data_IF_709315020412
#
_entry.id   IF_709315020412
#
_cell.length_a   1.000
_cell.length_b   1.000
_cell.length_c   1.000
_cell.angle_alpha   90.00
_cell.angle_beta   90.00
_cell.angle_gamma   90.00
#
_symmetry.space_group_name_H-M   'P 1'
#
loop_
_entity.id
_entity.type
_entity.pdbx_description
1 polymer ?
#
# COMPACT_ATOMS: atom_id res chain seq x y z
N UNK A 1 -8.15 -20.37 -27.28
CA UNK A 1 -7.91 -21.30 -26.24
C UNK A 1 -6.73 -20.87 -25.68
N UNK A 2 -5.82 -21.66 -26.27
CA UNK A 2 -3.86 -21.10 -25.59
C UNK A 2 -4.19 -19.73 -25.26
N UNK A 3 -4.10 -18.91 -26.00
CA UNK A 3 -4.20 -17.23 -25.80
C UNK A 3 -4.65 -16.98 -24.72
N UNK A 4 -6.30 -17.29 -24.45
CA UNK A 4 -7.56 -17.01 -23.38
C UNK A 4 -6.50 -17.51 -22.16
N UNK A 5 -5.83 -18.69 -21.64
CA UNK A 5 -5.22 -19.36 -20.92
C UNK A 5 -3.59 -18.49 -20.33
N UNK A 6 -3.31 -17.87 -21.43
CA UNK A 6 -2.51 -16.83 -21.32
C UNK A 6 -2.58 -15.25 -20.71
N UNK A 7 -4.22 -14.76 -21.24
CA UNK A 7 -4.58 -13.84 -20.99
C UNK A 7 -5.09 -13.91 -19.50
N UNK A 8 -5.64 -15.00 -19.00
CA UNK A 8 -5.98 -15.11 -17.67
C UNK A 8 -5.29 -14.90 -16.65
N UNK A 9 -4.09 -15.84 -17.29
CA UNK A 9 -3.08 -16.48 -16.33
C UNK A 9 -1.96 -14.69 -15.80
N UNK A 10 -2.03 -13.96 -16.62
CA UNK A 10 -1.29 -12.77 -16.93
C UNK A 10 -2.35 -11.90 -15.83
N UNK A 11 -3.74 -11.84 -16.25
CA UNK A 11 -4.38 -10.81 -15.29
C UNK A 11 -4.48 -11.35 -14.31
N UNK A 12 -4.60 -12.29 -13.71
CA UNK A 12 -4.42 -12.81 -12.39
C UNK A 12 -2.55 -12.56 -11.78
N UNK A 13 -1.93 -12.67 -12.49
CA UNK A 13 -0.59 -12.09 -12.28
C UNK A 13 -0.79 -10.41 -11.66
N UNK A 14 -1.57 -9.82 -12.36
CA UNK A 14 -1.16 -8.25 -12.22
C UNK A 14 -2.10 -8.17 -11.03
N UNK A 15 -3.60 -8.75 -10.79
CA UNK A 15 -4.15 -8.25 -9.72
C UNK A 15 -3.71 -9.10 -8.27
N UNK A 16 -2.53 -10.33 -8.36
CA UNK A 16 -2.15 -11.12 -7.17
C UNK A 16 -0.50 -9.94 -7.03
N UNK A 17 -0.46 -9.73 -7.98
CA UNK A 17 1.06 -8.38 -7.57
C UNK A 17 0.19 -7.20 -6.56
N UNK A 18 -1.37 -6.94 -7.34
CA UNK A 18 -1.80 -5.38 -6.37
C UNK A 18 -2.11 -6.44 -4.85
N UNK A 19 -2.95 -7.22 -4.63
CA UNK A 19 -2.88 -8.07 -3.79
C UNK A 19 -2.09 -8.35 -2.92
N UNK A 20 -0.48 -8.69 -2.99
CA UNK A 20 1.03 -9.09 -2.17
C UNK A 20 1.36 -7.79 -1.61
N UNK A 21 1.25 -6.64 -2.44
CA UNK A 21 1.50 -5.61 -2.12
C UNK A 21 0.81 -4.50 -0.84
N UNK A 22 -0.66 -5.13 -0.82
CA UNK A 22 -1.51 -4.88 -0.10
C UNK A 22 -1.68 -5.86 0.85
N UNK A 23 -1.31 -7.29 0.91
CA UNK A 23 -0.90 -7.77 2.34
C UNK A 23 0.31 -7.97 2.97
N UNK A 24 1.40 -7.63 2.44
CA UNK A 24 2.74 -7.24 2.78
C UNK A 24 2.45 -5.59 3.56
N UNK A 25 1.58 -4.94 2.91
CA UNK A 25 1.78 -3.78 3.83
C UNK A 25 1.05 -3.85 5.28
N UNK A 26 -0.24 -4.53 5.09
CA UNK A 26 -1.15 -4.48 6.22
C UNK A 26 0.35 -5.93 7.23
N UNK A 27 0.74 -6.80 6.81
CA UNK A 27 1.19 -7.86 7.73
C UNK A 27 2.59 -7.03 8.10
N UNK A 28 3.15 -6.19 7.89
CA UNK A 28 3.90 -4.88 8.37
C UNK A 28 3.34 -4.65 9.01
N UNK A 29 2.20 -3.35 9.25
CA UNK A 29 1.59 -3.15 10.48
C UNK A 29 0.75 -4.11 11.89
N UNK A 30 0.64 -4.92 11.44
CA UNK A 30 0.08 -6.41 12.19
C UNK A 30 1.38 -6.78 12.90
N UNK A 31 2.16 -6.98 11.64
CA UNK A 31 3.20 -7.70 12.74
C UNK A 31 3.92 -6.99 13.89
N UNK A 32 4.05 -5.94 13.78
CA UNK A 32 4.79 -4.76 14.36
C UNK A 32 4.20 -3.98 15.29
N UNK A 33 2.88 -3.85 15.40
CA UNK A 33 1.85 -3.25 16.26
C UNK A 33 1.32 -4.14 17.60
N UNK A 34 1.31 -5.24 17.30
CA UNK A 34 0.13 -6.07 17.11
C UNK A 34 -1.28 -5.15 17.27
N UNK A 35 -1.60 -4.13 16.28
CA UNK A 35 -2.51 -3.17 15.88
C UNK A 35 -3.21 -3.75 14.37
N UNK A 36 -4.60 -4.25 14.65
CA UNK A 36 -4.99 -4.23 13.21
C UNK A 36 -5.76 -2.72 13.23
N UNK A 37 -5.25 -2.15 11.31
CA UNK A 37 -5.41 -0.92 11.52
C UNK A 37 -6.19 -1.04 10.05
N UNK A 38 -7.75 -0.84 10.40
CA UNK A 38 -8.67 -0.82 9.16
C UNK A 38 -8.46 0.09 7.94
N UNK A 39 -8.14 1.52 8.77
CA UNK A 39 -7.43 2.48 8.14
C UNK A 39 -6.01 2.62 6.97
N UNK A 40 -6.11 1.15 6.56
CA UNK A 40 -4.26 0.50 5.74
C UNK A 40 -4.69 1.19 4.13
N UNK A 41 -6.20 0.65 4.09
CA UNK A 41 -6.56 0.91 2.76
C UNK A 41 -6.94 2.58 2.24
N UNK A 42 -7.49 3.27 3.17
CA UNK A 42 -7.59 4.63 3.13
C UNK A 42 -6.24 5.50 2.92
N UNK A 43 -4.95 5.27 3.56
CA UNK A 43 -3.73 5.37 3.16
C UNK A 43 -3.22 5.40 1.50
N UNK A 44 -3.45 4.00 1.32
CA UNK A 44 -3.12 3.84 -0.10
C UNK A 44 -4.40 4.43 -0.80
N UNK A 45 -5.74 4.84 -0.86
CA UNK A 45 -6.89 5.54 -1.28
C UNK A 45 -6.10 7.10 -1.43
N UNK A 46 -5.62 7.77 -0.38
CA UNK A 46 -4.88 8.94 -0.53
C UNK A 46 -3.61 9.29 -0.90
N UNK A 47 -2.98 8.30 -1.23
CA UNK A 47 -1.45 8.32 -1.72
C UNK A 47 -2.04 7.89 -3.36
N UNK A 48 -2.89 7.25 -4.01
CA UNK A 48 -2.92 7.11 -5.02
C UNK A 48 -3.70 8.63 -5.81
N UNK A 49 -5.03 9.26 -5.09
CA UNK A 49 -5.32 10.90 -5.13
C UNK A 49 -4.49 12.15 -4.87
N UNK A 50 -3.22 11.86 -4.08
CA UNK A 50 -2.13 12.66 -3.87
C UNK A 50 -1.43 12.54 -5.42
N UNK A 51 -1.40 11.50 -6.07
CA UNK A 51 -0.42 11.14 -7.28
C UNK A 51 -1.29 11.31 -8.45
N UNK A 52 -2.62 11.17 -8.23
CA UNK A 52 -3.52 11.92 -9.78
C UNK A 52 -3.60 13.64 -9.13
N UNK A 53 -3.17 14.64 -8.36
CA UNK A 53 -3.29 15.62 -7.92
C UNK A 53 -1.56 16.57 -8.46
N UNK A 54 -0.97 15.25 -8.03
CA UNK A 54 0.38 15.78 -8.42
C UNK A 54 1.02 15.37 -9.69
N UNK A 55 0.20 14.55 -10.64
CA UNK A 55 1.00 13.99 -11.87
C UNK A 55 0.96 15.49 -13.01
N UNK A 56 -0.26 16.51 -13.39
CA UNK A 56 0.01 17.38 -13.78
C UNK A 56 1.14 18.38 -13.72
N UNK A 57 1.80 18.60 -12.11
CA UNK A 57 2.64 19.71 -11.91
C UNK A 57 3.87 19.12 -11.94
N UNK A 58 4.10 17.77 -11.48
CA UNK A 58 5.56 17.00 -11.34
C UNK A 58 5.74 15.97 -12.57
N UNK A 59 4.83 15.66 -13.67
CA UNK A 59 4.69 14.61 -14.02
C UNK A 59 4.02 13.45 -13.40
N UNK A 60 4.04 12.07 -13.78
CA UNK A 60 3.65 10.60 -13.83
C UNK A 60 5.00 10.34 -12.52
N UNK A 61 6.14 10.20 -13.35
CA UNK A 61 7.31 9.78 -12.49
C UNK A 61 7.92 10.58 -10.99
N UNK A 62 7.41 11.70 -11.09
CA UNK A 62 7.36 13.23 -9.52
C UNK A 62 6.24 12.82 -8.73
N UNK A 63 4.88 12.14 -9.47
CA UNK A 63 3.74 12.21 -8.46
C UNK A 63 4.01 10.50 -8.27
N UNK A 64 4.62 9.27 -9.02
CA UNK A 64 5.14 8.08 -7.93
C UNK A 64 6.08 8.18 -6.79
N UNK A 65 6.86 9.09 -6.60
CA UNK A 65 7.61 9.04 -5.60
C UNK A 65 7.30 10.19 -4.25
N UNK A 66 6.69 11.12 -5.14
CA UNK A 66 6.04 12.39 -3.70
C UNK A 66 5.01 11.69 -3.15
N UNK A 67 3.83 10.98 -4.11
CA UNK A 67 2.69 10.97 -3.37
C UNK A 67 2.73 9.83 -2.64
N UNK A 68 3.07 9.17 -2.30
CA UNK A 68 3.45 7.82 -1.36
C UNK A 68 3.97 8.29 -0.18
N UNK A 69 5.35 9.59 -0.09
CA UNK A 69 5.73 10.20 0.87
C UNK A 69 4.86 11.18 1.46
N UNK A 70 4.33 11.11 0.60
CA UNK A 70 2.69 12.46 1.65
C UNK A 70 2.10 11.51 2.19
N UNK A 71 1.47 11.13 1.85
CA UNK A 71 0.51 9.84 2.38
C UNK A 71 1.15 9.09 3.71
N UNK A 72 2.25 9.41 3.36
CA UNK A 72 2.96 8.50 4.81
C UNK A 72 3.28 9.79 6.24
N UNK A 73 3.67 10.92 5.59
CA UNK A 73 3.18 12.13 6.64
C UNK A 73 2.18 11.90 6.95
N UNK A 74 0.91 12.06 6.05
CA UNK A 74 -0.49 12.09 6.66
C UNK A 74 -0.31 10.76 7.66
N UNK A 75 -0.61 9.37 7.14
CA UNK A 75 0.09 8.20 8.63
C UNK A 75 0.61 8.48 9.01
N UNK A 76 1.77 9.26 9.28
CA UNK A 76 2.87 9.68 10.01
C UNK A 76 1.90 10.50 11.34
N UNK A 77 1.42 11.62 11.04
CA UNK A 77 0.30 12.56 12.23
C UNK A 77 -0.98 11.72 12.96
N UNK A 78 -1.33 10.65 11.82
CA UNK A 78 -2.38 9.42 12.59
C UNK A 78 -1.74 8.67 13.67
N UNK A 79 -0.42 8.28 13.10
CA UNK A 79 0.38 7.38 13.93
C UNK A 79 0.41 8.32 15.25
N UNK A 80 0.89 9.25 15.19
CA UNK A 80 1.08 10.57 16.60
C UNK A 80 -0.12 10.56 17.54
N UNK A 81 -0.93 11.21 16.72
CA UNK A 81 -2.29 11.90 17.14
C UNK A 81 -3.02 10.57 18.01
N UNK A 82 -3.38 9.32 16.74
CA UNK A 82 -4.40 8.23 17.31
C UNK A 82 -3.77 7.17 17.48
N UNK A 83 -3.49 6.33 17.26
CA UNK A 83 -2.50 4.99 17.16
C UNK A 83 -1.86 4.98 18.44
N UNK A 84 -0.51 5.75 18.27
CA UNK A 84 0.24 5.81 19.94
C UNK A 84 -0.38 5.80 20.42
N UNK A 85 -1.38 6.67 21.32
CA UNK A 85 -2.32 6.97 22.47
C UNK A 85 -3.19 5.85 22.79
N UNK A 86 -3.30 4.39 21.99
CA UNK A 86 -4.05 3.20 21.65
C UNK A 86 -3.41 2.32 22.43
N UNK A 87 -2.56 2.10 21.99
CA UNK A 87 -1.54 1.25 22.36
C UNK A 87 -1.63 0.39 23.55
N UNK A 88 -1.24 1.76 24.53
CA UNK A 88 -2.04 0.82 26.10
C UNK A 88 -2.61 0.52 26.44
N UNK A 89 -4.14 -0.18 25.50
CA UNK A 89 -5.50 -0.07 25.92
C UNK A 89 -5.81 -0.90 25.00
N UNK A 90 -7.17 -1.57 25.32
CA UNK A 90 -7.57 -2.94 24.53
C UNK A 90 -7.32 -2.69 23.45
N UNK A 91 -7.11 -3.75 22.39
CA UNK A 91 -7.01 -3.55 20.54
C UNK A 91 -8.13 -3.31 20.25
N UNK A 92 -9.56 -3.74 21.09
CA UNK A 92 -10.56 -3.48 20.60
C UNK A 92 -11.31 -1.89 20.45
N UNK A 93 -9.97 -0.66 20.94
CA UNK A 93 -10.47 0.56 20.91
C UNK A 93 -9.65 1.01 19.76
N UNK A 94 -8.40 0.02 19.20
CA UNK A 94 -7.64 0.35 18.14
C UNK A 94 -8.21 0.16 17.29
N UNK A 95 -9.28 -0.64 16.96
CA UNK A 95 -9.78 -1.30 15.79
C UNK A 95 -10.74 -0.45 15.81
N UNK A 96 -11.45 0.38 16.30
CA UNK A 96 -12.56 1.08 16.32
C UNK A 96 -12.32 2.54 15.63
N UNK A 97 -11.17 2.77 16.38
CA UNK A 97 -10.57 4.19 16.11
C UNK A 97 -10.18 4.15 14.58
N UNK A 98 -9.52 3.29 14.44
CA UNK A 98 -9.03 2.43 13.16
C UNK A 98 -10.14 2.80 12.13
N UNK A 99 -11.00 2.18 12.22
CA UNK A 99 -12.43 1.77 11.34
C UNK A 99 -13.10 3.00 11.45
N UNK A 100 -13.36 4.23 12.60
CA UNK A 100 -13.72 5.52 12.72
C UNK A 100 -12.81 6.27 11.63
N UNK A 101 -11.62 5.69 11.66
CA UNK A 101 -10.84 7.01 10.45
C UNK A 101 -11.29 6.41 9.33
N UNK A 102 -11.01 4.79 8.83
CA UNK A 102 -11.30 4.74 7.45
C UNK A 102 -12.61 5.24 7.08
N UNK A 103 -13.28 5.16 7.98
CA UNK A 103 -14.71 5.92 7.28
C UNK A 103 -15.14 7.42 7.12
N UNK A 104 -13.96 8.56 7.81
CA UNK A 104 -13.36 9.52 7.71
C UNK A 104 -12.82 9.58 6.62
N UNK A 105 -11.76 8.80 6.44
CA UNK A 105 -11.01 9.01 4.64
C UNK A 105 -11.87 8.57 3.97
N UNK A 106 -12.10 8.05 3.80
CA UNK A 106 -13.36 7.11 2.77
C UNK A 106 -14.74 8.51 2.38
N UNK A 107 -14.94 8.86 3.47
CA UNK A 107 -15.90 10.27 3.22
C UNK A 107 -15.08 11.54 2.31
N UNK A 108 -14.03 11.75 3.25
CA UNK A 108 -13.15 12.99 2.69
C UNK A 108 -12.65 12.91 1.38
N UNK A 109 -12.80 11.76 0.82
CA UNK A 109 -12.05 11.28 0.19
C UNK A 109 -13.03 11.11 -1.28
N UNK A 110 -14.13 10.91 -1.08
CA UNK A 110 -15.59 10.90 -1.75
C UNK A 110 -16.23 12.31 -1.91
N UNK A 111 -15.65 12.95 -1.00
CA UNK A 111 -16.17 14.55 -0.81
C UNK A 111 -15.53 15.64 -2.03
N UNK A 112 -13.87 15.20 -1.89
CA UNK A 112 -13.17 15.74 -2.58
C UNK A 112 -12.92 15.21 -4.02
N UNK A 113 -12.72 14.05 -4.41
CA UNK A 113 -12.50 13.59 -5.28
C UNK A 113 -13.99 13.12 -6.29
N UNK A 114 -14.99 12.94 -5.48
CA UNK A 114 -16.27 12.19 -6.12
C UNK A 114 -15.88 10.83 -5.46
N UNK A 115 -17.18 10.03 -5.80
CA UNK A 115 -17.36 8.72 -5.17
C UNK A 115 -16.94 7.79 -6.56
N UNK A 116 -16.36 7.82 -7.28
CA UNK A 116 -15.73 7.25 -8.85
C UNK A 116 -14.24 7.27 -9.04
N UNK A 117 -13.85 6.45 -8.97
CA UNK A 117 -12.45 6.35 -8.84
C UNK A 117 -11.52 7.49 -10.46
N UNK A 118 -10.94 8.49 -10.06
CA UNK A 118 -10.39 9.36 -11.45
C UNK A 118 -8.93 8.56 -12.02
N UNK A 119 -9.14 8.56 -13.22
CA UNK A 119 -8.00 7.85 -14.10
C UNK A 119 -6.71 8.53 -13.76
N UNK A 120 -5.53 8.34 -13.67
CA UNK A 120 -4.28 8.86 -13.41
C UNK A 120 -3.91 8.70 -15.62
N UNK A 121 -3.21 10.00 -15.35
CA UNK A 121 -3.17 9.69 -17.02
C UNK A 121 -1.62 9.21 -16.96
N UNK A 122 -0.96 8.55 -17.81
CA UNK A 122 -0.23 7.20 -17.70
C UNK A 122 0.57 7.80 -19.10
N UNK A 123 1.76 7.90 -19.45
CA UNK A 123 2.95 8.16 -20.01
C UNK A 123 2.41 7.22 -21.42
N UNK A 124 2.60 7.72 -22.66
CA UNK A 124 1.81 7.32 -23.81
C UNK A 124 3.17 5.95 -24.20
N UNK A 125 4.10 5.93 -24.04
CA UNK A 125 5.09 4.80 -24.20
C UNK A 125 5.07 3.04 -22.98
N UNK A 126 4.23 3.70 -21.69
CA UNK A 126 3.50 2.71 -21.14
C UNK A 126 2.35 2.26 -21.41
N UNK A 127 1.53 3.11 -22.04
CA UNK A 127 -0.05 2.56 -22.64
C UNK A 127 0.22 1.98 -24.00
N UNK A 128 1.20 1.89 -24.56
CA UNK A 128 0.99 1.23 -25.76
C UNK A 128 1.28 -0.52 -25.08
N UNK A 129 0.51 -0.94 -25.85
CA UNK A 129 0.20 -2.47 -25.80
C UNK A 129 2.23 -2.84 -26.43
N UNK A 130 2.29 -4.15 -25.94
CA UNK A 130 4.22 -4.56 -25.98
C UNK A 130 3.99 -5.82 -27.70
N UNK A 131 2.43 -5.93 -28.24
CA UNK A 131 2.57 -6.29 -28.81
C UNK A 131 1.67 -7.02 -29.54
N UNK A 132 1.34 -6.90 -30.86
CA UNK A 132 -0.20 -7.10 -31.68
C UNK A 132 -1.01 -8.73 -31.27
N UNK A 133 -0.10 -8.75 -31.10
CA UNK A 133 -0.52 -10.96 -30.79
C UNK A 133 -0.91 -10.77 -29.00
N UNK A 134 0.33 -9.92 -28.11
CA UNK A 134 -0.30 -9.65 -26.58
C UNK A 134 -0.95 -8.50 -26.66
N UNK A 135 -1.75 -7.60 -27.22
CA UNK A 135 -2.55 -6.41 -27.17
C UNK A 135 -2.61 -6.03 -25.31
N UNK A 136 -3.34 -7.39 -24.47
CA UNK A 136 -3.84 -7.18 -23.33
C UNK A 136 -2.39 -7.00 -22.38
N UNK A 137 -1.28 -7.15 -22.76
CA UNK A 137 -0.06 -6.60 -22.14
C UNK A 137 0.49 -5.25 -22.96
N UNK A 138 0.04 -4.02 -21.68
CA UNK A 138 0.87 -2.71 -21.70
C UNK A 138 2.10 -2.67 -21.00
N UNK A 139 2.72 -1.94 -21.34
CA UNK A 139 4.05 -1.97 -21.24
C UNK A 139 3.34 -1.07 -19.28
N UNK A 140 2.55 -0.17 -18.95
CA UNK A 140 2.26 -0.25 -17.68
C UNK A 140 1.92 -0.96 -16.57
N UNK A 141 1.43 -2.32 -17.36
CA UNK A 141 1.07 -3.86 -16.55
C UNK A 141 2.16 -4.21 -16.37
N UNK A 142 3.15 -4.43 -17.05
CA UNK A 142 4.50 -4.70 -17.03
C UNK A 142 5.30 -4.14 -15.85
N UNK A 143 5.30 -2.62 -16.05
CA UNK A 143 5.59 -1.58 -15.02
C UNK A 143 5.73 -1.81 -13.61
N UNK A 144 4.17 -2.18 -12.99
CA UNK A 144 3.48 -2.03 -11.97
C UNK A 144 3.95 -3.49 -11.57
N UNK A 145 3.89 -4.81 -12.02
CA UNK A 145 3.90 -6.02 -11.84
C UNK A 145 5.89 -6.04 -11.20
N UNK A 146 6.70 -5.26 -11.95
CA UNK A 146 8.20 -4.80 -11.77
C UNK A 146 7.78 -4.35 -10.61
N UNK A 147 6.99 -3.39 -10.68
CA UNK A 147 7.15 -2.21 -8.99
C UNK A 147 7.09 -2.71 -8.28
N UNK A 148 5.77 -4.43 -7.83
CA UNK A 148 5.70 -4.84 -6.95
C UNK A 148 6.60 -5.72 -6.52
N UNK A 149 7.21 -6.30 -7.44
CA UNK A 149 8.33 -7.50 -6.91
C UNK A 149 9.29 -6.53 -6.39
N UNK A 150 9.89 -5.60 -7.24
CA UNK A 150 11.01 -4.46 -6.56
C UNK A 150 10.93 -3.94 -5.41
N UNK A 151 9.38 -3.63 -4.89
CA UNK A 151 9.14 -3.28 -3.37
C UNK A 151 8.86 -4.35 -2.52
N UNK A 152 8.29 -5.50 -2.84
CA UNK A 152 8.72 -6.59 -2.67
C UNK A 152 9.89 -7.44 -1.62
N UNK A 153 10.71 -7.26 -2.71
CA UNK A 153 12.10 -7.61 -2.72
C UNK A 153 12.83 -6.67 -1.83
N UNK A 154 12.78 -5.17 -2.20
CA UNK A 154 13.44 -4.36 -1.19
C UNK A 154 12.60 -4.69 0.11
N UNK A 155 11.53 -4.30 0.75
CA UNK A 155 11.36 -4.62 1.76
C UNK A 155 11.59 -5.82 2.56
N UNK A 156 11.90 -6.91 1.91
CA UNK A 156 12.42 -8.21 2.22
C UNK A 156 14.11 -8.36 2.60
N UNK A 157 15.14 -7.05 1.77
CA UNK A 157 16.12 -7.17 2.08
C UNK A 157 16.89 -6.11 3.22
N UNK A 158 15.55 -5.62 3.09
CA UNK A 158 15.45 -4.23 4.46
C UNK A 158 15.39 -4.90 5.71
N UNK A 159 14.40 -6.06 5.66
CA UNK A 159 13.51 -6.84 6.82
C UNK A 159 14.80 -7.78 7.23
N UNK A 160 15.84 -8.41 6.32
CA UNK A 160 16.46 -9.77 6.71
C UNK A 160 17.81 -9.03 6.80
N UNK A 161 18.38 -8.31 5.97
CA UNK A 161 19.68 -7.82 5.95
C UNK A 161 20.02 -6.61 6.43
N UNK A 162 18.87 -5.40 7.26
CA UNK A 162 19.34 -3.92 7.31
C UNK A 162 19.19 -4.38 8.98
N UNK A 163 19.94 -3.42 9.93
CA UNK A 163 19.60 -2.92 11.22
C UNK A 163 18.57 -2.75 11.88
N UNK A 164 17.70 -2.54 10.99
CA UNK A 164 16.08 -1.56 11.05
C UNK A 164 15.40 -2.94 11.48
N UNK A 165 15.37 -4.04 9.96
CA UNK A 165 14.97 -5.28 10.32
C UNK A 165 15.18 -6.43 11.51
N UNK A 166 16.82 -6.02 12.28
CA UNK A 166 17.28 -6.95 13.25
C UNK A 166 16.13 -6.21 14.65
N UNK A 167 16.09 -4.66 14.78
CA UNK A 167 15.50 -4.35 16.03
C UNK A 167 14.08 -4.63 15.49
N UNK A 168 13.41 -4.53 14.87
CA UNK A 168 12.15 -4.80 14.10
C UNK A 168 11.53 -6.24 15.13
N UNK A 169 12.63 -7.36 14.55
CA UNK A 169 12.09 -8.50 14.96
C UNK A 169 12.19 -8.80 16.13
N UNK A 170 13.42 -8.01 16.93
CA UNK A 170 13.57 -8.34 18.77
C UNK A 170 12.65 -7.89 19.17
N UNK A 171 11.79 -6.82 18.70
CA UNK A 171 10.65 -5.83 19.40
C UNK A 171 9.72 -7.26 18.98
N UNK A 172 9.32 -7.61 18.69
CA UNK A 172 8.11 -8.68 18.65
C UNK A 172 8.49 -9.99 18.90
N UNK A 173 9.63 -10.17 19.50
CA UNK A 173 9.97 -11.50 20.28
C UNK A 173 9.65 -11.55 21.51
N UNK A 174 10.16 -9.96 21.97
CA UNK A 174 9.97 -9.53 23.58
C UNK A 174 8.37 -9.32 23.95
N UNK A 175 7.51 -9.10 22.78
CA UNK A 175 5.93 -8.88 23.15
C UNK A 175 5.97 -10.33 23.52
N UNK A 176 6.15 -11.30 22.87
CA UNK A 176 5.96 -12.74 23.36
C UNK A 176 6.57 -12.95 24.94
N UNK A 177 7.26 -12.68 24.97
CA UNK A 177 8.36 -12.86 26.27
C UNK A 177 7.41 -12.04 28.14
N UNK A 178 6.83 -10.90 27.37
CA UNK A 178 6.28 -9.78 28.59
C UNK A 178 4.97 -10.26 28.80
N UNK A 179 4.16 -11.00 27.55
CA UNK A 179 2.67 -11.82 27.86
C UNK A 179 3.26 -12.88 28.96
N UNK A 180 4.30 -13.55 28.65
CA UNK A 180 4.21 -14.92 29.39
C UNK A 180 4.50 -14.61 30.97
N UNK A 181 4.96 -13.40 31.59
CA UNK A 181 5.13 -12.87 32.92
C UNK A 181 4.37 -12.58 33.80
N UNK A 182 3.30 -12.08 33.21
CA UNK A 182 1.53 -11.66 32.94
C UNK A 182 1.39 -10.52 33.68
#
# INVERSE_FOLDING_TARGET
MFLDIIFNGFNGLIVGSFYALMAIGLSLILGLNGVINFAHGGFMALAAYFAFMLAPYVGFWGALIIAPILAGVVGYAVEQLIVRRLYKRDPLYSLLATFGLALIMQDLIRTIWGAQGLPLAIPDFLDQPVSQVYFFVTGYRLFVVALAIISTGGLFAVLRFTRLGVRIRAGNADLETISAVG
#
